data_IF_517117717249
#
_entry.id   IF_517117717249
#
_cell.length_a   1.000
_cell.length_b   1.000
_cell.length_c   1.000
_cell.angle_alpha   90.00
_cell.angle_beta   90.00
_cell.angle_gamma   90.00
#
_symmetry.space_group_name_H-M   'P 1'
#
loop_
_entity.id
_entity.type
_entity.pdbx_description
1 polymer ?
#
# COMPACT_ATOMS: atom_id res chain seq x y z
N UNK A 1 -50.81 24.15 -44.54
CA UNK A 1 -50.95 22.76 -44.48
C UNK A 1 -50.42 22.05 -43.11
N UNK A 2 -50.88 21.16 -42.63
CA UNK A 2 -50.69 20.78 -41.10
C UNK A 2 -49.62 19.56 -42.24
N UNK A 3 -48.39 19.36 -41.27
CA UNK A 3 -48.49 18.10 -40.79
C UNK A 3 -46.97 17.90 -39.80
N UNK A 4 -47.01 17.63 -38.56
CA UNK A 4 -45.56 17.81 -37.81
C UNK A 4 -44.89 16.22 -37.77
N UNK A 5 -43.65 16.22 -38.11
CA UNK A 5 -42.85 14.63 -37.74
C UNK A 5 -42.45 14.87 -36.39
N UNK A 6 -42.22 13.38 -35.55
CA UNK A 6 -42.59 13.16 -34.45
C UNK A 6 -40.90 12.67 -33.75
N UNK A 7 -41.12 13.23 -32.53
CA UNK A 7 -40.39 13.45 -31.01
C UNK A 7 -39.55 12.04 -31.21
N UNK A 8 -38.60 12.24 -31.39
CA UNK A 8 -37.70 11.03 -30.35
C UNK A 8 -36.66 11.87 -29.46
N UNK A 9 -37.13 12.27 -28.12
CA UNK A 9 -35.97 12.46 -27.30
C UNK A 9 -35.67 10.76 -27.13
N UNK A 10 -34.40 11.03 -27.27
CA UNK A 10 -33.58 9.83 -26.69
C UNK A 10 -32.68 10.16 -25.49
N UNK A 11 -33.75 10.19 -24.12
CA UNK A 11 -32.70 9.96 -22.98
C UNK A 11 -32.37 9.16 -22.59
N UNK A 12 -30.57 8.93 -22.69
CA UNK A 12 -30.36 7.85 -22.16
C UNK A 12 -29.88 8.45 -20.94
N UNK A 13 -30.35 8.23 -19.59
CA UNK A 13 -29.52 8.03 -18.79
C UNK A 13 -29.11 6.85 -18.30
N UNK A 14 -27.95 7.35 -18.88
CA UNK A 14 -26.71 5.94 -17.84
C UNK A 14 -26.88 6.14 -16.48
N UNK A 15 -27.34 5.75 -15.46
CA UNK A 15 -27.51 5.36 -14.45
C UNK A 15 -26.27 4.75 -14.38
N UNK A 16 -24.82 5.31 -14.09
CA UNK A 16 -23.40 4.53 -13.61
C UNK A 16 -23.97 4.50 -12.35
N UNK A 17 -24.54 3.37 -11.88
CA UNK A 17 -24.84 3.13 -10.29
C UNK A 17 -23.14 2.47 -10.18
N UNK A 18 -22.65 2.88 -9.81
CA UNK A 18 -21.29 2.98 -8.80
C UNK A 18 -21.56 2.85 -7.44
N UNK A 19 -21.72 1.40 -7.57
CA UNK A 19 -21.95 0.71 -6.08
C UNK A 19 -20.59 0.82 -5.46
N UNK A 20 -20.90 1.80 -4.65
CA UNK A 20 -19.74 2.22 -3.60
C UNK A 20 -19.41 0.69 -2.72
N UNK A 21 -18.71 -0.69 -3.42
CA UNK A 21 -18.54 -1.81 -2.51
C UNK A 21 -17.69 -1.20 -1.30
N UNK A 22 -18.32 -0.71 -0.41
CA UNK A 22 -17.17 -0.59 0.35
C UNK A 22 -16.53 -1.63 1.04
N UNK A 23 -15.23 -1.52 0.99
CA UNK A 23 -14.46 -3.06 1.34
C UNK A 23 -14.62 -3.49 2.64
N UNK A 24 -14.73 -4.68 3.28
CA UNK A 24 -14.59 -5.17 4.80
C UNK A 24 -13.81 -4.88 5.09
N UNK A 25 -13.90 -4.42 6.24
CA UNK A 25 -12.32 -4.26 7.41
C UNK A 25 -11.81 -5.41 7.38
N UNK A 26 -10.71 -5.02 7.54
CA UNK A 26 -9.35 -5.91 7.33
C UNK A 26 -9.73 -7.12 8.44
N UNK A 27 -9.42 -8.22 8.62
CA UNK A 27 -9.50 -9.11 9.60
C UNK A 27 -8.93 -10.47 9.55
N UNK A 28 -8.01 -10.59 10.39
CA UNK A 28 -7.27 -12.04 10.28
C UNK A 28 -8.05 -13.53 10.35
N UNK A 29 -7.24 -14.14 9.61
CA UNK A 29 -7.99 -15.71 9.47
C UNK A 29 -7.67 -16.27 10.70
N UNK A 30 -8.65 -17.40 11.17
CA UNK A 30 -8.45 -18.68 12.12
C UNK A 30 -8.69 -17.88 13.38
N UNK A 31 -7.91 -18.22 14.77
CA UNK A 31 -7.19 -17.50 15.61
C UNK A 31 -6.62 -16.27 16.00
N UNK A 32 -6.35 -15.65 14.40
CA UNK A 32 -6.03 -14.39 14.62
C UNK A 32 -4.26 -14.40 14.67
N UNK A 33 -3.26 -15.89 14.87
CA UNK A 33 -2.06 -15.68 14.81
C UNK A 33 -1.57 -15.48 13.66
N UNK A 34 -0.30 -14.91 13.84
CA UNK A 34 0.04 -14.14 12.81
C UNK A 34 1.54 -14.18 13.01
N UNK A 35 2.18 -15.13 12.05
CA UNK A 35 3.78 -15.54 11.96
C UNK A 35 5.04 -14.25 11.65
N UNK A 36 5.93 -14.75 12.14
CA UNK A 36 7.12 -13.33 11.85
C UNK A 36 7.69 -13.25 10.17
N UNK A 37 7.81 -12.04 10.02
CA UNK A 37 7.70 -11.60 8.83
C UNK A 37 9.33 -12.30 8.01
N UNK A 38 9.90 -13.09 9.04
CA UNK A 38 11.38 -13.70 8.42
C UNK A 38 10.66 -15.30 7.79
N UNK A 39 9.33 -15.97 8.47
CA UNK A 39 9.20 -17.21 8.38
C UNK A 39 7.34 -17.52 8.25
N UNK A 40 6.72 -17.54 8.08
CA UNK A 40 6.92 -18.01 6.04
C UNK A 40 7.67 -17.07 5.32
N UNK A 41 8.05 -17.41 4.27
CA UNK A 41 8.15 -16.42 3.04
C UNK A 41 7.17 -15.92 2.41
N UNK A 42 6.98 -14.62 2.76
CA UNK A 42 5.41 -13.87 2.34
C UNK A 42 6.33 -13.20 0.87
N UNK A 43 5.72 -13.70 -0.40
CA UNK A 43 5.96 -13.08 -1.73
C UNK A 43 4.97 -11.83 -2.50
N UNK A 44 4.97 -11.22 -2.90
CA UNK A 44 5.11 -10.74 -3.91
C UNK A 44 4.44 -10.65 -5.65
N UNK A 45 3.27 -10.66 -6.06
CA UNK A 45 3.42 -10.75 -7.33
C UNK A 45 4.40 -10.14 -8.18
N UNK A 46 5.26 -10.28 -8.89
CA UNK A 46 6.13 -9.44 -9.62
C UNK A 46 7.65 -9.25 -8.61
N UNK A 47 7.56 -9.44 -7.48
CA UNK A 47 8.48 -9.86 -6.27
C UNK A 47 8.87 -8.23 -6.03
N UNK A 48 9.95 -8.06 -5.69
CA UNK A 48 10.51 -6.78 -5.01
C UNK A 48 10.60 -5.74 -6.04
N UNK A 49 11.02 -6.19 -7.48
CA UNK A 49 10.92 -4.94 -8.86
C UNK A 49 9.61 -4.50 -8.85
N UNK A 50 8.91 -4.86 -8.61
CA UNK A 50 7.58 -3.99 -8.96
C UNK A 50 7.36 -3.35 -7.83
N UNK A 51 7.48 -4.11 -6.46
CA UNK A 51 7.23 -3.28 -5.49
C UNK A 51 8.31 -1.89 -5.69
N UNK A 52 9.53 -2.08 -5.58
CA UNK A 52 10.36 -0.66 -5.63
C UNK A 52 9.50 0.49 -6.59
N UNK A 53 9.35 -0.16 -7.97
CA UNK A 53 8.63 0.54 -9.48
C UNK A 53 7.46 1.65 -8.70
N UNK A 54 6.56 0.19 -8.24
CA UNK A 54 5.46 1.29 -7.00
C UNK A 54 5.33 2.55 -6.47
N UNK A 55 6.67 2.21 -5.83
CA UNK A 55 7.09 3.45 -4.98
C UNK A 55 7.92 4.70 -5.82
N UNK A 56 8.98 4.51 -6.33
CA UNK A 56 9.75 5.25 -7.21
C UNK A 56 9.08 5.97 -8.20
N UNK A 57 8.06 5.40 -9.25
CA UNK A 57 8.11 6.01 -10.33
C UNK A 57 6.90 7.14 -9.73
N UNK A 58 6.33 7.16 -9.01
CA UNK A 58 5.12 8.28 -8.95
C UNK A 58 5.98 8.84 -7.59
N UNK A 59 7.25 8.88 -7.04
CA UNK A 59 7.77 9.53 -5.93
C UNK A 59 8.30 10.81 -6.58
N UNK A 60 7.68 11.96 -6.91
CA UNK A 60 7.83 13.13 -7.39
C UNK A 60 9.05 14.26 -6.87
N UNK A 61 10.50 13.88 -6.76
CA UNK A 61 11.60 14.91 -6.47
C UNK A 61 11.31 16.15 -6.73
N UNK A 62 10.76 16.95 -7.04
CA UNK A 62 10.40 18.02 -6.75
C UNK A 62 9.23 18.24 -5.47
N UNK A 63 8.31 17.34 -6.01
CA UNK A 63 7.61 17.74 -4.91
C UNK A 63 7.64 17.58 -3.46
N UNK A 64 8.85 16.64 -3.26
CA UNK A 64 9.20 15.90 -1.66
C UNK A 64 11.09 16.38 -1.29
N UNK A 65 11.91 17.02 -2.52
CA UNK A 65 12.98 17.68 -2.63
C UNK A 65 12.75 19.02 -1.77
N UNK A 66 11.86 19.74 -1.97
CA UNK A 66 11.23 20.96 -0.92
C UNK A 66 11.78 20.78 0.46
N UNK A 67 11.42 19.27 0.81
CA UNK A 67 11.40 19.25 2.56
C UNK A 67 12.87 18.72 2.84
N UNK A 68 13.53 19.65 2.64
CA UNK A 68 15.31 19.09 2.69
C UNK A 68 16.00 19.10 4.22
N UNK A 69 14.96 19.46 5.08
CA UNK A 69 15.26 19.23 6.70
C UNK A 69 14.45 17.98 7.17
N UNK A 70 14.45 16.67 6.26
CA UNK A 70 13.74 15.49 6.00
C UNK A 70 14.30 14.33 5.75
N UNK A 71 15.59 14.00 6.58
CA UNK A 71 16.64 12.98 7.12
C UNK A 71 15.98 11.62 7.97
N UNK A 72 16.21 10.23 7.44
CA UNK A 72 15.80 9.49 8.55
C UNK A 72 15.38 8.48 7.87
N UNK A 73 13.81 7.47 8.32
CA UNK A 73 13.96 5.82 8.01
C UNK A 73 12.92 6.37 8.48
N UNK A 74 11.47 5.54 7.40
CA UNK A 74 10.08 5.64 8.05
C UNK A 74 9.97 4.07 7.74
N UNK A 75 9.24 3.42 8.59
CA UNK A 75 8.98 1.94 8.65
C UNK A 75 7.57 1.75 8.17
N UNK A 76 6.98 0.75 7.20
CA UNK A 76 5.62 0.84 7.71
C UNK A 76 5.64 -0.94 7.68
N UNK A 77 4.67 -0.91 9.35
CA UNK A 77 4.77 -2.46 9.54
C UNK A 77 3.33 -3.24 8.99
N UNK A 78 3.10 -3.93 8.56
CA UNK A 78 1.80 -4.49 8.32
C UNK A 78 1.24 -6.02 8.32
N UNK A 79 0.10 -6.59 8.42
CA UNK A 79 -0.27 -8.03 8.12
C UNK A 79 -0.85 -7.95 6.99
N UNK A 80 -0.44 -9.67 6.18
CA UNK A 80 -1.46 -9.97 5.14
C UNK A 80 -2.08 -11.43 6.11
N UNK A 81 -3.14 -11.60 5.56
CA UNK A 81 -3.82 -12.78 6.35
C UNK A 81 -4.12 -13.98 4.91
N UNK A 82 -4.78 -14.79 5.37
CA UNK A 82 -4.97 -16.33 4.63
C UNK A 82 -5.43 -16.16 2.99
N UNK A 83 -5.73 -14.55 2.82
CA UNK A 83 -6.65 -14.28 0.95
C UNK A 83 -5.74 -13.42 0.94
N UNK A 84 -4.39 -12.93 1.21
CA UNK A 84 -3.82 -12.14 0.34
C UNK A 84 -4.13 -10.47 0.87
N UNK A 85 -5.03 -10.37 1.76
CA UNK A 85 -5.27 -8.97 2.33
C UNK A 85 -4.38 -8.23 3.24
N UNK A 86 -4.73 -7.30 2.90
CA UNK A 86 -3.42 -6.27 4.03
C UNK A 86 -4.36 -5.51 4.58
N UNK A 87 -3.89 -5.97 6.65
CA UNK A 87 -4.22 -4.42 7.11
C UNK A 87 -3.23 -4.63 8.33
N UNK A 88 -3.92 -3.88 9.83
CA UNK A 88 -2.58 -3.43 10.29
C UNK A 88 -1.78 -2.85 10.95
N UNK A 89 -2.07 -1.93 9.69
CA UNK A 89 -0.69 -0.90 9.54
C UNK A 89 -0.11 -0.12 10.83
N UNK A 90 0.90 -0.17 10.84
CA UNK A 90 1.53 0.89 11.65
C UNK A 90 2.88 1.56 11.12
N UNK A 91 3.39 2.40 11.64
CA UNK A 91 4.41 3.45 11.09
C UNK A 91 5.24 3.79 12.16
N UNK A 92 6.47 3.29 12.01
CA UNK A 92 7.80 3.79 12.57
C UNK A 92 8.48 4.75 12.38
N UNK A 93 9.35 5.55 12.96
CA UNK A 93 10.38 7.15 12.24
C UNK A 93 11.01 7.04 13.46
N UNK A 94 12.60 7.11 12.65
CA UNK A 94 13.96 7.36 13.32
C UNK A 94 14.89 8.11 11.91
N UNK A 95 15.91 9.23 13.07
CA UNK A 95 17.16 9.40 12.19
C UNK A 95 17.81 8.43 11.78
N UNK A 96 18.60 9.03 10.95
CA UNK A 96 19.68 7.91 10.53
C UNK A 96 20.64 7.58 11.62
N UNK A 97 20.61 8.32 12.77
CA UNK A 97 21.49 7.52 13.82
C UNK A 97 20.75 6.20 14.83
N UNK A 98 18.90 6.27 14.76
CA UNK A 98 18.06 5.65 14.82
C UNK A 98 17.61 5.99 16.03
N UNK A 99 17.63 7.34 16.30
CA UNK A 99 16.79 7.53 17.65
C UNK A 99 15.29 8.55 16.77
N UNK A 100 14.55 8.21 17.87
CA UNK A 100 13.04 7.95 17.22
C UNK A 100 13.14 9.70 17.34
N UNK A 101 12.24 9.69 15.55
CA UNK A 101 11.68 11.34 15.18
C UNK A 101 10.43 11.44 14.66
N UNK A 102 10.14 12.56 13.94
CA UNK A 102 8.98 12.90 12.90
C UNK A 102 9.29 13.44 12.05
N UNK A 103 8.97 12.47 10.87
CA UNK A 103 9.46 13.07 9.49
C UNK A 103 8.11 13.99 8.92
N UNK A 104 8.36 14.55 8.38
CA UNK A 104 6.55 15.42 7.41
C UNK A 104 6.02 14.17 6.96
N UNK A 105 5.02 14.64 7.27
CA UNK A 105 3.60 13.79 6.95
C UNK A 105 3.08 13.58 5.96
N UNK A 106 3.71 14.75 4.69
CA UNK A 106 3.72 14.60 3.29
C UNK A 106 4.21 13.25 2.83
N UNK A 107 6.08 12.69 3.55
CA UNK A 107 6.36 11.94 3.31
C UNK A 107 5.49 10.48 3.70
N UNK A 108 5.69 10.75 5.54
CA UNK A 108 4.69 9.34 5.28
C UNK A 108 3.90 9.04 4.87
N UNK A 109 2.69 10.38 4.17
CA UNK A 109 1.28 9.63 4.82
C UNK A 109 1.22 9.00 2.79
N UNK A 110 2.26 9.62 1.71
CA UNK A 110 2.90 8.77 0.42
C UNK A 110 2.96 7.62 0.83
N UNK A 111 4.16 7.11 1.81
CA UNK A 111 4.52 6.12 2.01
C UNK A 111 3.83 4.71 2.43
N UNK A 112 2.78 5.26 3.51
CA UNK A 112 1.25 4.90 4.00
C UNK A 112 0.36 4.64 2.73
N UNK A 113 0.16 5.30 2.02
CA UNK A 113 -0.77 5.11 1.05
C UNK A 113 -0.31 4.21 -0.24
N UNK A 114 1.20 4.48 -0.04
CA UNK A 114 1.79 3.41 -1.29
C UNK A 114 1.53 1.96 -1.15
N UNK A 115 1.91 1.56 0.16
CA UNK A 115 2.01 0.52 0.98
C UNK A 115 0.95 -0.08 0.68
N UNK A 116 -0.78 0.86 0.88
CA UNK A 116 -1.65 0.23 1.22
C UNK A 116 -2.30 -0.63 -0.16
N UNK A 117 -1.75 0.33 -1.03
CA UNK A 117 -1.76 -0.21 -2.62
C UNK A 117 -1.57 -1.30 -2.94
N UNK A 118 -0.42 -1.81 -2.56
CA UNK A 118 -0.08 -2.96 -2.94
C UNK A 118 -1.08 -4.36 -2.21
N UNK A 119 -2.01 -4.81 -3.50
CA UNK A 119 -2.69 -5.78 -3.29
C UNK A 119 -2.64 -7.55 -3.73
N UNK A 120 -1.25 -7.50 -4.72
CA UNK A 120 -0.77 -8.59 -5.29
C UNK A 120 0.05 -9.77 -4.30
N UNK A 121 -0.66 -9.83 -2.89
CA UNK A 121 0.24 -10.77 -2.68
C UNK A 121 -0.28 -12.07 -2.99
N UNK A 122 0.67 -12.97 -2.73
CA UNK A 122 1.04 -14.05 -2.62
C UNK A 122 0.69 -14.95 -1.54
N UNK A 123 -0.37 -15.67 -1.36
CA UNK A 123 -0.95 -16.01 -0.09
C UNK A 123 0.48 -16.89 0.52
N UNK A 124 0.60 -16.88 2.09
CA UNK A 124 1.90 -17.45 2.52
C UNK A 124 1.21 -18.84 3.20
N UNK A 125 2.29 -19.86 3.33
CA UNK A 125 2.58 -21.01 3.94
C UNK A 125 3.48 -21.07 4.63
N UNK A 126 2.90 -21.98 5.44
CA UNK A 126 3.93 -22.19 6.42
C UNK A 126 4.75 -23.92 5.92
N UNK A 127 5.61 -24.44 7.24
CA UNK A 127 6.19 -25.84 6.50
C UNK A 127 5.57 -27.12 6.20
N UNK A 128 4.35 -26.69 6.77
CA UNK A 128 2.93 -28.16 6.86
C UNK A 128 2.15 -27.60 5.62
N UNK A 129 2.36 -26.84 4.59
CA UNK A 129 1.75 -25.92 3.31
C UNK A 129 0.38 -25.37 3.95
N UNK A 130 0.31 -25.38 5.66
CA UNK A 130 -0.92 -24.49 5.95
C UNK A 130 -1.14 -23.25 5.30
N UNK A 131 -2.23 -22.47 4.80
CA UNK A 131 -2.07 -21.16 4.94
C UNK A 131 -2.49 -20.45 6.08
N UNK A 132 -1.56 -19.71 5.95
CA UNK A 132 -1.57 -18.42 7.55
C UNK A 132 -1.18 -17.20 6.98
N UNK A 133 -1.72 -16.25 8.46
CA UNK A 133 -1.33 -14.74 8.03
C UNK A 133 0.01 -14.78 8.15
N UNK A 134 0.61 -13.52 7.48
CA UNK A 134 1.73 -13.31 7.99
C UNK A 134 2.18 -11.85 8.25
N UNK A 135 3.07 -11.46 8.91
CA UNK A 135 3.70 -10.13 9.21
C UNK A 135 4.76 -9.45 7.85
N UNK A 136 4.59 -8.41 7.38
CA UNK A 136 5.79 -7.69 6.22
C UNK A 136 5.98 -6.16 7.01
N UNK A 137 7.03 -5.73 6.22
CA UNK A 137 7.65 -4.31 6.76
C UNK A 137 8.17 -4.05 5.42
N UNK A 138 7.89 -2.49 5.26
CA UNK A 138 8.78 -2.18 4.49
C UNK A 138 9.37 -0.49 4.72
N UNK A 139 10.69 -0.69 5.01
CA UNK A 139 11.62 0.35 5.51
C UNK A 139 11.96 1.19 4.17
N UNK A 140 11.84 2.91 4.66
CA UNK A 140 12.23 3.56 3.95
C UNK A 140 13.66 4.79 4.08
N UNK A 141 14.95 4.98 3.34
CA UNK A 141 15.68 5.67 3.92
C UNK A 141 15.59 6.96 2.74
N UNK A 142 15.43 8.07 3.64
CA UNK A 142 15.03 9.19 3.38
C UNK A 142 16.30 10.09 3.13
N UNK A 143 16.40 10.57 2.26
CA UNK A 143 17.15 11.84 2.91
C UNK A 143 16.99 12.81 2.03
N UNK A 144 16.90 14.23 3.53
CA UNK A 144 16.78 15.53 2.27
C UNK A 144 14.85 15.50 1.62
N UNK A 145 14.08 14.76 1.97
CA UNK A 145 13.27 14.78 1.18
C UNK A 145 13.31 13.78 0.34
N UNK A 146 14.50 12.68 0.07
CA UNK A 146 14.83 11.59 -1.21
C UNK A 146 14.82 10.70 -0.82
N UNK A 147 13.58 9.77 -1.30
CA UNK A 147 13.45 8.39 -1.55
C UNK A 147 14.78 8.02 -1.85
N UNK A 148 15.91 7.06 -0.79
CA UNK A 148 17.34 6.24 -1.40
C UNK A 148 16.90 5.26 -1.59
N UNK A 149 16.57 4.32 -0.54
CA UNK A 149 16.40 3.15 -0.62
C UNK A 149 15.10 2.32 0.09
N UNK A 150 14.65 1.37 0.02
CA UNK A 150 13.51 0.67 0.02
C UNK A 150 14.01 -0.80 0.87
N UNK A 151 13.80 -1.51 1.70
CA UNK A 151 14.13 -2.61 2.35
C UNK A 151 13.08 -3.61 3.43
N UNK A 152 12.74 -4.85 3.02
CA UNK A 152 14.10 -5.60 2.38
C UNK A 152 13.71 -5.70 1.06
N UNK A 153 14.96 -6.38 0.68
CA UNK A 153 15.16 -6.05 -1.00
C UNK A 153 14.79 -7.67 -1.80
#
# INVERSE_FOLDING_TARGET
MLKPIFIILCLFCNNLIFSQQKDAPFTLCDDGSVHPYYHPELKYKGGFWEIKQHFQSTYSTAKFQVLKNNSGIVTVQFNVNCKGETGDFKIRQCDLDYQPITLNKKITDYLMTKTIELKDWIIAKDEDGKIVNSQKFFSFRIKEGILLEILPK
#
